data_IF_004493029491
#
_entry.id   IF_004493029491
#
_cell.length_a   1.000
_cell.length_b   1.000
_cell.length_c   1.000
_cell.angle_alpha   90.00
_cell.angle_beta   90.00
_cell.angle_gamma   90.00
#
_symmetry.space_group_name_H-M   'P 1'
#
loop_
_entity.id
_entity.type
_entity.pdbx_description
1 polymer ?
#
# COMPACT_ATOMS: atom_id res chain seq x y z
N UNK A 1 -8.29 -17.62 -2.69
CA UNK A 1 -8.22 -16.20 -2.69
C UNK A 1 -8.18 -15.27 -1.29
N UNK A 2 -9.33 -15.09 -1.29
CA UNK A 2 -10.20 -14.41 -0.22
C UNK A 2 -9.64 -14.57 1.19
N UNK A 3 -8.85 -15.67 1.86
CA UNK A 3 -8.73 -15.57 3.03
C UNK A 3 -7.22 -15.51 2.98
N UNK A 4 -6.39 -15.47 2.12
CA UNK A 4 -5.40 -14.88 2.22
C UNK A 4 -4.81 -13.36 1.89
N UNK A 5 -6.01 -12.67 1.19
CA UNK A 5 -6.41 -11.49 0.91
C UNK A 5 -6.44 -10.95 2.04
N UNK A 6 -7.41 -11.18 3.35
CA UNK A 6 -8.20 -11.01 4.78
C UNK A 6 -6.89 -10.96 5.98
N UNK A 7 -6.26 -12.21 5.49
CA UNK A 7 -5.02 -12.09 6.48
C UNK A 7 -3.86 -11.44 6.12
N UNK A 8 -3.31 -10.50 5.21
CA UNK A 8 -2.51 -9.44 4.28
C UNK A 8 -3.10 -8.53 4.88
N UNK A 9 -4.61 -8.12 4.61
CA UNK A 9 -5.04 -6.81 5.17
C UNK A 9 -4.93 -6.60 6.77
N UNK A 10 -5.03 -7.95 7.67
CA UNK A 10 -5.12 -7.28 9.02
C UNK A 10 -3.78 -7.31 9.47
N UNK A 11 -2.56 -8.28 8.46
CA UNK A 11 -1.06 -7.73 9.04
C UNK A 11 -1.19 -6.40 8.89
N UNK A 12 -1.20 -5.91 7.66
CA UNK A 12 -1.12 -4.72 7.53
C UNK A 12 -2.02 -3.14 8.10
N UNK A 13 -2.91 -3.98 8.46
CA UNK A 13 -3.57 -3.07 9.56
C UNK A 13 -3.16 -2.90 11.26
N UNK A 14 -3.23 -4.44 11.60
CA UNK A 14 -2.72 -4.05 13.11
C UNK A 14 -1.89 -5.27 13.23
N UNK A 15 -0.77 -5.47 12.12
CA UNK A 15 0.83 -6.05 12.67
C UNK A 15 0.26 -7.79 12.98
N UNK A 16 -0.86 -8.26 12.61
CA UNK A 16 -1.05 -9.42 13.20
C UNK A 16 -2.11 -10.28 12.64
N UNK A 17 -1.96 -11.13 12.83
CA UNK A 17 -3.25 -11.86 11.83
C UNK A 17 -3.26 -13.13 13.03
N UNK A 18 -4.34 -13.79 13.47
CA UNK A 18 -4.78 -14.47 14.24
C UNK A 18 -5.68 -16.04 12.95
N UNK A 19 -5.56 -17.07 13.12
CA UNK A 19 -5.65 -18.11 12.12
C UNK A 19 -6.23 -19.71 13.46
N UNK A 20 -6.86 -19.83 14.19
CA UNK A 20 -7.08 -21.31 14.76
C UNK A 20 -7.23 -22.07 14.01
N UNK A 21 -6.83 -23.22 14.22
CA UNK A 21 -6.36 -24.67 13.44
C UNK A 21 -7.57 -25.44 13.95
N UNK A 22 -8.46 -25.77 12.76
CA UNK A 22 -9.57 -26.74 13.74
C UNK A 22 -9.82 -27.45 12.69
N UNK A 23 -9.16 -29.03 12.44
CA UNK A 23 -9.27 -30.22 12.37
C UNK A 23 -8.09 -29.94 10.79
N UNK A 24 -8.67 -29.36 9.55
CA UNK A 24 -8.11 -29.83 8.24
C UNK A 24 -8.59 -28.11 8.24
N UNK A 25 -9.35 -27.47 8.71
CA UNK A 25 -9.88 -25.90 8.65
C UNK A 25 -8.78 -25.12 9.05
N UNK A 26 -9.03 -23.83 8.42
CA UNK A 26 -8.00 -22.78 9.07
C UNK A 26 -9.31 -21.20 9.48
N UNK A 27 -9.80 -20.87 10.66
CA UNK A 27 -10.85 -20.06 10.47
C UNK A 27 -10.16 -18.56 11.09
N UNK A 28 -10.48 -17.52 10.45
CA UNK A 28 -9.58 -16.59 11.08
C UNK A 28 -10.37 -15.92 12.03
N UNK A 29 -9.80 -15.21 13.29
CA UNK A 29 -10.24 -14.20 13.62
C UNK A 29 -9.72 -13.23 13.58
N UNK A 30 -10.30 -12.32 14.14
CA UNK A 30 -10.15 -10.73 14.25
C UNK A 30 -9.42 -10.57 15.31
N UNK A 31 -8.37 -9.84 14.95
CA UNK A 31 -7.07 -9.28 16.18
C UNK A 31 -7.93 -8.71 17.41
N UNK A 32 -9.00 -7.77 17.36
CA UNK A 32 -9.87 -7.96 18.72
C UNK A 32 -10.84 -8.79 19.23
N UNK A 33 -10.68 -9.67 18.87
CA UNK A 33 -11.26 -11.41 18.94
C UNK A 33 -10.20 -11.90 20.18
N UNK A 34 -9.21 -11.47 20.03
CA UNK A 34 -7.70 -11.68 21.16
C UNK A 34 -7.97 -11.49 22.04
N UNK A 35 -8.49 -11.33 23.19
CA UNK A 35 -8.20 -10.65 24.41
C UNK A 35 -6.88 -10.69 25.03
N UNK A 36 -6.39 -11.47 25.05
CA UNK A 36 -4.48 -11.65 25.90
C UNK A 36 -4.15 -13.14 25.05
N UNK A 37 -2.72 -12.96 25.12
CA UNK A 37 -1.86 -13.11 25.05
C UNK A 37 -0.90 -13.53 26.20
N UNK A 38 -0.61 -15.09 26.40
CA UNK A 38 0.43 -15.50 28.11
C UNK A 38 1.21 -15.85 27.58
N UNK A 39 2.89 -16.01 27.98
CA UNK A 39 3.87 -16.16 28.34
C UNK A 39 3.31 -17.44 29.03
N UNK A 40 3.42 -18.51 28.96
CA UNK A 40 4.23 -20.02 29.39
C UNK A 40 5.07 -20.18 30.36
N UNK A 41 4.61 -20.71 31.25
CA UNK A 41 6.16 -20.82 32.55
C UNK A 41 7.17 -21.45 31.88
N UNK A 42 8.49 -20.86 32.07
CA UNK A 42 9.81 -20.83 31.49
C UNK A 42 9.59 -20.73 30.01
N UNK A 43 9.04 -19.40 29.52
CA UNK A 43 8.80 -19.19 27.59
C UNK A 43 8.73 -20.18 27.07
N UNK A 44 8.60 -21.63 27.10
CA UNK A 44 7.08 -22.98 26.54
C UNK A 44 6.55 -22.53 25.74
N UNK A 45 5.86 -21.33 25.46
CA UNK A 45 5.08 -20.46 24.29
C UNK A 45 3.91 -19.80 24.33
N UNK A 46 3.18 -19.44 23.56
CA UNK A 46 2.33 -18.49 24.09
C UNK A 46 0.97 -19.20 24.29
N UNK A 47 0.08 -18.46 25.08
CA UNK A 47 -1.28 -18.63 24.68
C UNK A 47 -2.25 -17.63 24.46
N UNK A 48 -3.53 -18.44 23.58
CA UNK A 48 -4.08 -17.08 23.50
C UNK A 48 -5.53 -17.16 23.93
N UNK A 49 -6.33 -16.40 24.52
CA UNK A 49 -7.54 -16.37 24.59
C UNK A 49 -7.74 -15.67 23.88
N UNK A 50 -9.33 -16.05 23.14
CA UNK A 50 -10.06 -15.80 22.05
C UNK A 50 -11.65 -15.59 22.66
N UNK A 51 -12.08 -14.46 22.36
CA UNK A 51 -13.54 -13.65 22.59
C UNK A 51 -14.13 -13.22 21.87
N UNK A 52 -14.71 -14.16 20.76
CA UNK A 52 -15.96 -14.13 20.14
C UNK A 52 -16.30 -13.10 19.66
N UNK A 53 -16.70 -12.80 18.85
CA UNK A 53 -17.89 -11.29 18.68
C UNK A 53 -19.67 -12.13 18.63
N UNK A 54 -19.77 -13.24 18.09
CA UNK A 54 -20.86 -14.15 17.34
C UNK A 54 -21.57 -14.22 18.99
N UNK A 55 -21.22 -14.30 20.03
CA UNK A 55 -22.04 -14.67 21.35
C UNK A 55 -21.16 -15.94 21.64
N UNK A 56 -20.54 -16.94 21.31
CA UNK A 56 -19.92 -17.76 21.19
C UNK A 56 -18.91 -17.48 22.84
N UNK A 57 -18.55 -19.02 23.41
CA UNK A 57 -17.84 -18.79 25.02
C UNK A 57 -16.62 -18.34 24.13
N UNK A 58 -15.96 -17.58 25.13
CA UNK A 58 -14.62 -17.38 25.31
C UNK A 58 -13.84 -18.96 25.20
N UNK A 59 -12.73 -19.16 24.59
CA UNK A 59 -11.87 -20.08 24.66
C UNK A 59 -10.57 -19.85 24.57
N UNK A 60 -9.66 -20.75 24.88
CA UNK A 60 -8.08 -20.47 24.90
C UNK A 60 -7.33 -21.49 24.13
N UNK A 61 -6.08 -20.73 23.17
CA UNK A 61 -5.14 -22.04 22.57
C UNK A 61 -4.33 -21.96 23.03
N UNK A 62 -3.47 -23.05 22.66
CA UNK A 62 -1.58 -23.27 22.83
C UNK A 62 -1.31 -22.59 21.39
N UNK A 63 -0.13 -22.64 21.74
CA UNK A 63 0.66 -21.77 20.56
C UNK A 63 0.42 -22.41 19.39
N UNK A 64 0.50 -24.32 19.46
CA UNK A 64 0.57 -24.89 18.55
C UNK A 64 -1.02 -25.40 17.40
N UNK A 65 -2.13 -25.06 18.89
CA UNK A 65 -3.38 -24.17 17.59
C UNK A 65 -3.36 -23.48 16.75
N UNK A 66 -2.81 -22.43 16.56
CA UNK A 66 -3.51 -21.51 16.25
C UNK A 66 -2.31 -20.84 15.55
N UNK A 67 -2.28 -20.02 13.77
CA UNK A 67 -1.08 -19.61 12.95
C UNK A 67 -1.59 -18.41 13.75
N UNK A 68 -0.62 -17.53 14.25
CA UNK A 68 -0.03 -16.37 14.43
C UNK A 68 0.98 -15.83 13.44
N UNK A 69 0.14 -14.90 12.65
CA UNK A 69 1.42 -14.54 11.89
C UNK A 69 1.48 -13.11 12.08
N UNK A 70 2.64 -12.57 12.00
CA UNK A 70 3.20 -11.35 12.50
C UNK A 70 3.90 -10.56 11.80
N UNK A 71 4.32 -9.06 11.46
CA UNK A 71 4.89 -8.51 11.04
C UNK A 71 5.36 -7.33 11.84
N UNK A 72 6.52 -6.91 11.61
CA UNK A 72 7.25 -5.83 12.34
C UNK A 72 7.50 -5.67 14.08
N UNK A 73 8.39 -7.06 14.43
CA UNK A 73 8.14 -7.66 16.10
C UNK A 73 7.92 -6.17 16.93
N UNK A 74 7.01 -5.99 17.47
CA UNK A 74 6.76 -4.66 18.70
C UNK A 74 7.86 -4.98 19.66
N UNK A 75 8.46 -3.93 20.10
CA UNK A 75 9.95 -4.14 20.66
C UNK A 75 9.82 -4.01 22.39
N UNK A 76 8.13 -3.57 22.57
CA UNK A 76 7.77 -3.33 24.00
C UNK A 76 7.27 -5.00 24.44
N UNK A 77 6.90 -5.84 23.42
CA UNK A 77 6.40 -7.11 23.48
C UNK A 77 7.65 -8.15 23.03
N UNK A 78 8.40 -7.67 22.68
CA UNK A 78 9.80 -8.54 22.09
C UNK A 78 9.26 -9.12 20.62
N UNK A 79 9.26 -10.51 20.59
CA UNK A 79 8.75 -11.47 18.84
C UNK A 79 7.39 -11.67 19.23
N UNK A 80 6.52 -11.22 20.12
CA UNK A 80 5.39 -11.94 20.82
C UNK A 80 4.43 -11.30 19.70
N UNK A 81 4.61 -10.69 19.43
CA UNK A 81 3.17 -9.30 18.79
C UNK A 81 4.25 -8.61 17.58
N UNK A 82 3.42 -8.10 16.60
CA UNK A 82 3.93 -7.85 15.84
C UNK A 82 3.29 -6.20 15.92
N UNK A 83 3.59 -5.36 15.00
CA UNK A 83 2.82 -3.95 14.93
C UNK A 83 2.91 -3.26 13.38
N UNK A 84 1.29 -2.46 13.51
CA UNK A 84 1.59 -2.20 11.87
C UNK A 84 2.53 -0.94 11.56
N UNK A 85 2.59 -1.29 10.11
CA UNK A 85 2.97 -0.10 9.59
C UNK A 85 2.36 0.86 9.75
N UNK A 86 0.84 0.83 9.71
CA UNK A 86 0.37 2.15 10.35
C UNK A 86 0.47 2.97 11.41
N UNK A 87 0.99 2.73 12.57
CA UNK A 87 1.17 3.03 13.59
C UNK A 87 2.58 4.10 13.75
N UNK A 88 3.88 3.82 12.85
CA UNK A 88 4.40 5.11 12.24
C UNK A 88 4.31 6.05 11.66
N UNK A 89 2.71 6.27 10.84
CA UNK A 89 2.26 6.95 10.31
C UNK A 89 1.59 7.48 10.98
N UNK A 90 0.78 7.57 11.76
CA UNK A 90 -0.38 8.60 12.70
C UNK A 90 0.06 9.77 12.23
N UNK A 91 0.88 10.60 12.11
CA UNK A 91 1.12 11.61 12.13
C UNK A 91 0.99 12.33 10.58
N UNK A 92 1.32 11.32 9.63
CA UNK A 92 1.76 11.92 8.29
C UNK A 92 -0.13 11.92 8.10
N UNK A 93 -0.74 10.79 8.53
CA UNK A 93 -2.15 10.68 8.13
C UNK A 93 -3.03 11.73 8.78
N UNK A 94 -2.85 11.99 10.00
CA UNK A 94 -3.52 13.15 10.39
C UNK A 94 -3.07 14.45 9.55
N UNK A 95 -1.83 14.55 9.33
CA UNK A 95 -1.15 16.00 8.45
C UNK A 95 -1.92 15.90 7.14
N UNK A 96 -2.27 14.81 6.78
CA UNK A 96 -2.54 14.44 5.26
C UNK A 96 -4.45 15.09 5.33
N UNK A 97 -4.75 13.85 6.11
CA UNK A 97 -6.59 14.40 6.27
C UNK A 97 -6.73 16.15 6.93
N UNK A 98 -5.50 16.55 7.48
CA UNK A 98 -5.99 18.36 7.45
C UNK A 98 -5.70 18.90 6.63
N UNK A 99 -4.63 18.60 5.89
CA UNK A 99 -4.42 19.23 4.21
C UNK A 99 -5.37 19.02 3.32
N UNK A 100 -6.22 17.96 3.33
CA UNK A 100 -7.29 17.94 2.89
C UNK A 100 -9.05 18.64 3.01
N UNK A 101 -8.62 18.43 4.22
CA UNK A 101 -9.59 19.19 4.87
C UNK A 101 -9.59 20.74 4.39
N UNK A 102 -7.90 21.23 4.75
CA UNK A 102 -7.49 22.88 4.26
C UNK A 102 -8.00 23.12 3.01
N UNK A 103 -7.60 22.03 1.72
CA UNK A 103 -8.09 22.07 0.51
C UNK A 103 -9.68 22.60 -0.22
N UNK A 104 -10.04 21.52 1.00
CA UNK A 104 -11.86 21.80 0.42
C UNK A 104 -12.32 22.75 0.87
N UNK A 105 -11.92 23.14 1.96
CA UNK A 105 -12.43 24.29 2.75
C UNK A 105 -11.64 25.47 1.68
N UNK A 106 -10.48 25.82 1.77
CA UNK A 106 -10.38 26.90 0.45
C UNK A 106 -10.90 27.24 -0.74
N UNK A 107 -11.12 25.87 -1.12
CA UNK A 107 -12.32 25.70 -2.53
C UNK A 107 -13.54 26.30 -2.46
N UNK A 108 -13.49 25.71 -1.17
CA UNK A 108 -15.39 26.00 -1.22
C UNK A 108 -15.35 27.73 -0.61
N UNK A 109 -14.55 27.99 0.15
CA UNK A 109 -14.61 29.71 0.46
C UNK A 109 -13.85 30.18 -0.92
N UNK A 110 -13.59 30.00 -1.85
CA UNK A 110 -13.11 30.17 -3.53
C UNK A 110 -14.30 30.75 -4.31
N UNK A 111 -15.39 29.90 -3.57
CA UNK A 111 -16.82 29.95 -4.38
C UNK A 111 -17.24 30.89 -3.69
N UNK A 112 -17.14 31.35 -2.55
CA UNK A 112 -17.38 32.47 -1.82
C UNK A 112 -16.47 33.36 -1.32
N UNK A 113 -16.11 34.62 -2.07
CA UNK A 113 -15.13 35.22 -1.54
C UNK A 113 -14.55 35.62 -0.19
N UNK A 114 -14.00 34.98 0.40
CA UNK A 114 -13.57 35.37 1.75
C UNK A 114 -13.18 36.99 1.33
N UNK A 115 -13.76 38.34 1.73
CA UNK A 115 -13.54 39.46 1.45
C UNK A 115 -13.83 40.39 2.56
N UNK A 116 -13.03 41.47 2.65
CA UNK A 116 -13.23 42.39 3.88
C UNK A 116 -14.46 43.64 3.08
N UNK A 117 -15.21 43.83 3.95
CA UNK A 117 -16.49 44.89 3.46
C UNK A 117 -16.25 46.33 4.34
N UNK A 118 -15.58 47.17 3.96
CA UNK A 118 -14.91 48.26 4.86
C UNK A 118 -16.76 49.18 4.75
N UNK A 119 -16.99 49.60 6.02
CA UNK A 119 -18.20 50.38 6.00
C UNK A 119 -17.61 51.26 6.92
N UNK A 120 -17.92 52.76 6.45
CA UNK A 120 -17.99 54.16 7.69
C UNK A 120 -18.51 53.46 8.57
N UNK A 121 -17.32 54.07 9.52
CA UNK A 121 -17.58 53.55 11.28
C UNK A 121 -18.63 54.31 11.80
N UNK A 122 -19.31 55.40 11.18
CA UNK A 122 -20.12 56.26 11.65
C UNK A 122 -21.47 55.66 11.55
N UNK A 123 -21.66 54.33 10.69
CA UNK A 123 -23.14 53.88 10.43
C UNK A 123 -23.77 52.51 10.96
N UNK A 124 -22.69 52.20 11.51
CA UNK A 124 -23.06 50.97 12.17
C UNK A 124 -22.84 50.43 13.50
N UNK A 125 -23.75 50.06 14.39
CA UNK A 125 -23.81 49.63 15.77
C UNK A 125 -23.25 47.64 15.65
N UNK A 126 -23.29 47.50 16.33
CA UNK A 126 -22.88 46.01 16.40
C UNK A 126 -23.68 44.64 15.59
N UNK A 127 -24.96 45.15 16.01
CA UNK A 127 -26.18 44.51 15.37
C UNK A 127 -26.17 44.51 13.92
N UNK A 128 -25.96 45.61 13.50
CA UNK A 128 -26.15 46.29 12.41
C UNK A 128 -24.85 45.32 11.19
N UNK A 129 -23.79 45.46 12.14
CA UNK A 129 -22.78 44.58 11.78
C UNK A 129 -22.90 42.75 11.03
N UNK A 130 -23.49 42.52 12.35
CA UNK A 130 -24.37 41.13 12.18
C UNK A 130 -25.08 40.85 10.84
N UNK A 131 -26.29 41.54 11.45
CA UNK A 131 -27.04 42.09 9.68
C UNK A 131 -26.13 41.65 8.04
N UNK A 132 -25.50 43.23 8.04
CA UNK A 132 -25.02 43.37 7.04
C UNK A 132 -23.99 42.12 6.77
N UNK A 133 -23.28 41.38 7.58
CA UNK A 133 -22.79 40.09 7.43
C UNK A 133 -23.76 39.02 6.51
N UNK A 134 -24.63 38.67 8.03
CA UNK A 134 -25.99 37.47 7.22
C UNK A 134 -26.47 38.15 5.78
N UNK A 135 -26.47 39.15 5.69
CA UNK A 135 -26.99 39.86 4.31
C UNK A 135 -26.01 39.53 3.03
N UNK A 136 -24.80 39.65 3.11
CA UNK A 136 -23.54 39.31 2.36
C UNK A 136 -23.77 38.24 2.42
N UNK A 137 -23.43 36.97 3.43
CA UNK A 137 -23.43 35.62 3.26
C UNK A 137 -24.44 34.95 2.47
N UNK A 138 -25.64 35.60 2.83
CA UNK A 138 -26.71 35.22 1.51
C UNK A 138 -26.59 35.57 0.64
N UNK A 139 -26.37 36.61 0.14
CA UNK A 139 -26.02 37.36 -1.53
C UNK A 139 -24.80 36.46 -2.03
N UNK A 140 -24.20 35.83 -1.58
CA UNK A 140 -23.20 35.10 -2.36
C UNK A 140 -22.80 33.91 -1.28
N UNK A 141 -23.89 33.21 -1.67
CA UNK A 141 -24.03 31.84 -1.38
C UNK A 141 -25.11 31.26 -1.80
N UNK A 142 -25.07 29.67 -2.10
CA UNK A 142 -25.84 28.64 -3.11
C UNK A 142 -25.78 29.23 -4.62
N UNK A 143 -26.82 29.45 -5.28
CA UNK A 143 -27.30 29.82 -6.91
C UNK A 143 -26.79 31.14 -6.56
N UNK A 144 -26.55 32.02 -5.83
CA UNK A 144 -25.62 33.39 -6.19
C UNK A 144 -24.05 33.63 -5.97
N UNK A 145 -23.79 32.35 -5.90
CA UNK A 145 -22.11 31.91 -6.12
C UNK A 145 -21.86 32.97 -7.34
N UNK A 146 -20.52 33.77 -7.13
CA UNK A 146 -19.91 34.68 -8.47
C UNK A 146 -20.47 35.09 -8.82
N UNK A 147 -21.91 35.87 -8.72
CA UNK A 147 -22.35 36.85 -9.46
C UNK A 147 -22.01 38.53 -8.93
N UNK A 148 -22.54 39.08 -10.11
CA UNK A 148 -21.73 40.29 -9.66
C UNK A 148 -22.13 41.26 -8.59
N UNK A 149 -21.80 41.70 -7.43
CA UNK A 149 -22.01 42.71 -6.34
C UNK A 149 -22.00 43.71 -6.58
N UNK A 150 -23.26 44.38 -6.18
CA UNK A 150 -23.90 45.78 -6.47
C UNK A 150 -23.56 46.25 -4.68
N UNK A 151 -22.53 47.16 -4.34
CA UNK A 151 -22.39 48.12 -3.42
C UNK A 151 -22.69 49.27 -3.59
N UNK A 152 -23.09 50.09 -2.29
CA UNK A 152 -23.00 51.71 -1.78
C UNK A 152 -21.91 52.14 -2.03
N UNK A 153 -22.06 53.39 -2.63
CA UNK A 153 -20.84 54.04 -2.86
C UNK A 153 -19.91 54.61 -0.82
N UNK A 154 -20.02 54.19 -0.12
CA UNK A 154 -19.15 54.49 1.14
C UNK A 154 -18.95 53.14 1.18
N UNK A 155 -19.00 51.86 0.61
CA UNK A 155 -18.27 50.49 0.89
C UNK A 155 -17.32 50.46 -0.41
N UNK A 156 -16.46 49.73 0.80
CA UNK A 156 -15.31 48.98 -0.18
C UNK A 156 -15.02 47.26 0.19
N UNK A 157 -15.44 46.91 -1.12
CA UNK A 157 -14.87 45.42 -0.90
C UNK A 157 -13.54 45.45 -1.18
N UNK A 158 -12.72 44.59 -0.62
CA UNK A 158 -11.00 44.11 -0.98
C UNK A 158 -11.01 42.83 -0.51
N UNK A 159 -11.01 41.51 -1.50
CA UNK A 159 -10.71 40.03 -1.40
C UNK A 159 -9.61 39.62 -1.63
N UNK A 160 -9.82 38.92 -0.58
CA UNK A 160 -8.60 38.49 0.49
C UNK A 160 -8.08 36.97 -0.49
N UNK A 161 -7.03 37.46 -1.58
CA UNK A 161 -6.13 36.54 -2.50
C UNK A 161 -5.81 35.07 -1.42
N UNK A 162 -6.27 34.09 -1.17
CA UNK A 162 -5.45 33.18 -0.90
C UNK A 162 -4.80 32.62 -2.24
N UNK A 163 -3.18 33.20 -1.79
CA UNK A 163 -1.85 32.99 -2.58
C UNK A 163 -1.77 31.57 -3.12
N UNK A 164 -1.63 31.75 -4.45
CA UNK A 164 -1.08 30.27 -5.62
C UNK A 164 -0.19 29.26 -4.55
N UNK A 165 0.66 30.08 -3.84
CA UNK A 165 1.52 29.47 -2.67
C UNK A 165 1.18 28.67 -2.05
N UNK A 166 -0.30 28.85 -0.66
CA UNK A 166 -0.79 28.14 -0.15
C UNK A 166 -1.27 26.61 -1.03
N UNK A 167 -1.94 26.32 -1.69
CA UNK A 167 -2.22 25.75 -2.55
C UNK A 167 -0.75 24.68 -3.14
N UNK A 168 -0.13 25.39 -3.53
CA UNK A 168 1.45 24.51 -3.57
C UNK A 168 1.54 23.95 -2.79
N UNK A 169 2.25 24.74 -1.32
CA UNK A 169 2.07 24.08 -0.23
C UNK A 169 1.60 22.75 0.24
N UNK A 170 0.04 23.03 0.31
CA UNK A 170 -0.93 21.71 0.44
C UNK A 170 -0.63 20.55 -0.71
N UNK A 171 0.27 21.33 -1.75
CA UNK A 171 -0.20 19.45 -2.81
C UNK A 171 1.42 19.31 -2.50
N UNK A 172 2.53 19.81 -1.79
CA UNK A 172 3.74 19.56 -1.57
C UNK A 172 3.70 18.51 -0.18
N UNK A 173 2.91 18.79 0.81
CA UNK A 173 2.72 18.02 1.78
C UNK A 173 1.67 17.10 1.25
N UNK A 174 0.93 16.90 0.55
CA UNK A 174 0.12 15.72 0.62
C UNK A 174 1.33 14.69 -0.30
N UNK A 175 2.10 15.03 -1.30
CA UNK A 175 2.84 14.21 -2.04
C UNK A 175 4.08 13.88 -1.20
N UNK A 176 4.93 15.05 0.05
CA UNK A 176 5.38 13.91 1.20
C UNK A 176 4.60 12.96 2.03
N UNK A 177 3.52 13.14 2.29
CA UNK A 177 2.46 12.50 3.11
C UNK A 177 2.74 10.96 1.90
N UNK A 178 2.08 10.78 0.93
CA UNK A 178 2.39 10.27 0.07
C UNK A 178 3.77 8.91 -0.28
N UNK A 179 4.31 9.75 -0.29
CA UNK A 179 5.53 9.05 0.32
C UNK A 179 6.41 8.74 1.36
N UNK A 180 6.08 9.25 2.90
CA UNK A 180 6.02 8.46 3.77
C UNK A 180 5.39 7.62 3.79
N UNK A 181 4.04 7.29 3.28
CA UNK A 181 3.18 6.12 3.42
C UNK A 181 3.64 4.66 2.60
N UNK A 182 4.25 5.49 1.19
CA UNK A 182 5.61 4.10 0.64
C UNK A 182 6.49 3.71 1.37
N UNK A 183 7.02 4.49 2.03
CA UNK A 183 7.91 3.93 2.97
C UNK A 183 7.62 3.29 3.92
N UNK A 184 6.69 3.29 4.75
CA UNK A 184 6.27 2.43 5.72
C UNK A 184 5.64 1.36 5.11
N UNK A 185 5.56 0.96 4.27
CA UNK A 185 5.10 -0.31 3.06
C UNK A 185 6.04 -0.59 2.37
N UNK A 186 7.09 -0.17 2.64
CA UNK A 186 7.96 -0.33 1.14
C UNK A 186 7.52 -0.87 -0.16
N UNK A 187 6.47 -0.38 -0.79
CA UNK A 187 5.87 0.32 -1.61
C UNK A 187 6.33 1.57 -2.80
N UNK A 188 7.27 1.05 -3.70
CA UNK A 188 7.45 1.94 -4.51
C UNK A 188 6.49 3.38 -4.70
N UNK A 189 6.99 4.97 -4.74
CA UNK A 189 5.94 6.00 -5.06
C UNK A 189 4.61 5.72 -6.45
N UNK A 190 5.83 5.04 -7.20
CA UNK A 190 5.21 4.85 -8.48
C UNK A 190 4.25 4.01 -8.62
N UNK A 191 3.94 2.93 -7.88
CA UNK A 191 3.21 2.63 -8.28
C UNK A 191 1.61 3.05 -7.55
N UNK A 192 2.18 4.01 -6.72
CA UNK A 192 0.84 4.09 -5.82
C UNK A 192 0.07 5.58 -6.43
N UNK A 193 0.51 5.54 -7.70
CA UNK A 193 0.25 6.60 -8.46
C UNK A 193 0.77 8.41 -8.08
N UNK A 194 1.35 8.27 -7.08
CA UNK A 194 1.99 9.31 -6.72
C UNK A 194 3.52 10.10 -7.32
N UNK A 195 4.37 9.74 -7.89
CA UNK A 195 5.68 9.89 -8.34
C UNK A 195 5.41 11.05 -9.57
N UNK A 196 5.84 12.15 -9.19
CA UNK A 196 6.33 13.15 -10.42
C UNK A 196 7.45 12.50 -11.43
N UNK A 197 6.12 11.76 -12.70
CA UNK A 197 6.47 11.52 -14.07
C UNK A 197 8.04 12.56 -14.81
N UNK A 198 9.41 11.99 -14.09
CA UNK A 198 10.13 12.56 -15.05
C UNK A 198 10.27 11.71 -16.19
N UNK A 199 10.61 12.06 -17.18
CA UNK A 199 11.19 10.78 -18.45
C UNK A 199 11.75 10.02 -18.35
N UNK A 200 12.27 9.92 -17.19
CA UNK A 200 13.99 9.36 -17.27
C UNK A 200 13.74 7.52 -16.87
N UNK A 201 12.73 6.99 -15.72
CA UNK A 201 12.13 5.93 -15.46
C UNK A 201 11.77 4.82 -16.58
N UNK A 202 11.55 5.30 -17.64
CA UNK A 202 11.42 4.09 -18.66
C UNK A 202 12.74 2.52 -18.49
N UNK A 203 13.73 3.37 -18.47
CA UNK A 203 14.91 2.08 -18.11
C UNK A 203 15.33 1.66 -16.99
N UNK A 204 14.65 1.71 -16.05
CA UNK A 204 14.88 0.86 -14.38
C UNK A 204 13.62 -0.17 -13.70
N UNK A 205 12.62 0.19 -15.08
CA UNK A 205 11.33 -0.66 -14.43
C UNK A 205 11.97 -2.23 -14.32
N UNK A 206 12.70 -2.95 -14.64
CA UNK A 206 13.15 -4.43 -14.11
C UNK A 206 13.82 -4.24 -12.57
N UNK A 207 14.89 -3.60 -12.30
CA UNK A 207 15.18 -2.99 -11.40
C UNK A 207 14.20 -2.24 -10.20
N UNK A 208 13.38 -1.47 -10.81
CA UNK A 208 12.14 -0.95 -9.69
C UNK A 208 11.70 -2.20 -9.22
N UNK A 209 11.33 -3.08 -9.79
CA UNK A 209 10.19 -4.75 -9.71
C UNK A 209 11.07 -5.78 -8.79
N UNK A 210 12.38 -5.95 -8.95
CA UNK A 210 13.38 -6.53 -8.19
C UNK A 210 12.97 -6.22 -6.66
N UNK A 211 13.55 -4.58 -6.51
CA UNK A 211 13.29 -3.99 -5.08
C UNK A 211 12.09 -4.50 -4.45
N UNK A 212 11.22 -4.21 -5.19
CA UNK A 212 9.82 -4.33 -4.98
C UNK A 212 9.66 -5.73 -4.20
N UNK A 213 10.00 -6.44 -5.10
CA UNK A 213 9.73 -8.18 -4.48
C UNK A 213 10.60 -8.49 -3.04
N UNK A 214 12.07 -8.10 -3.13
CA UNK A 214 12.53 -7.70 -1.62
C UNK A 214 12.08 -6.97 -0.37
N UNK A 215 11.33 -6.20 -0.80
CA UNK A 215 10.43 -5.72 0.00
C UNK A 215 9.26 -6.45 0.56
N UNK A 216 8.49 -6.96 -0.56
CA UNK A 216 7.64 -7.67 -0.05
C UNK A 216 7.82 -9.07 0.75
N UNK A 217 9.34 -9.38 0.53
CA UNK A 217 9.88 -10.40 1.29
C UNK A 217 9.62 -10.37 3.05
N UNK A 218 9.69 -9.10 3.53
CA UNK A 218 9.32 -8.64 4.99
C UNK A 218 7.67 -8.88 5.64
N UNK A 219 7.28 -9.27 4.18
CA UNK A 219 5.42 -9.76 5.01
C UNK A 219 5.39 -11.20 4.46
N UNK A 220 6.19 -11.62 3.33
CA UNK A 220 5.71 -12.87 3.01
C UNK A 220 6.43 -14.07 3.93
N UNK A 221 7.70 -14.11 4.38
CA UNK A 221 8.82 -14.45 4.95
C UNK A 221 7.97 -15.16 6.16
N UNK A 222 7.46 -14.33 6.91
CA UNK A 222 6.38 -14.26 8.01
C UNK A 222 6.04 -15.48 8.42
N UNK A 223 4.59 -15.49 7.21
CA UNK A 223 3.54 -16.48 6.47
C UNK A 223 4.22 -17.80 6.51
N UNK A 224 5.38 -17.57 5.73
CA UNK A 224 5.72 -18.75 5.05
C UNK A 224 6.77 -19.88 6.05
N UNK A 225 7.38 -18.95 7.50
CA UNK A 225 7.76 -19.18 8.14
C UNK A 225 6.77 -20.12 9.56
N UNK A 226 6.11 -19.20 9.58
CA UNK A 226 5.30 -19.42 10.58
C UNK A 226 4.49 -21.31 9.82
N UNK A 227 4.14 -21.18 8.53
CA UNK A 227 3.36 -22.28 8.00
C UNK A 227 4.20 -23.41 8.15
N UNK A 228 5.59 -23.32 7.67
CA UNK A 228 6.69 -24.07 7.79
C UNK A 228 6.96 -24.62 9.01
N UNK A 229 6.63 -23.85 10.10
CA UNK A 229 7.05 -24.34 11.71
C UNK A 229 5.74 -25.22 11.96
N UNK A 230 4.50 -24.92 11.98
CA UNK A 230 2.83 -25.29 12.21
C UNK A 230 3.02 -26.89 11.44
N UNK A 231 3.05 -26.46 10.35
CA UNK A 231 3.01 -27.88 9.43
C UNK A 231 3.88 -28.61 8.79
N UNK A 232 4.88 -28.49 9.98
CA UNK A 232 6.07 -29.59 9.42
C UNK A 232 6.57 -29.75 7.53
N UNK A 233 6.37 -27.99 7.17
CA UNK A 233 6.87 -28.63 5.51
C UNK A 233 7.94 -27.29 5.44
N UNK A 234 9.25 -27.92 5.50
CA UNK A 234 10.62 -27.03 5.69
C UNK A 234 10.71 -26.25 4.14
N UNK A 235 10.32 -26.89 2.83
CA UNK A 235 10.21 -26.86 1.57
C UNK A 235 9.46 -25.96 1.57
N UNK A 236 8.24 -25.72 2.04
CA UNK A 236 7.65 -24.29 1.37
C UNK A 236 7.77 -22.90 0.74
N UNK A 237 7.63 -22.74 -0.09
CA UNK A 237 8.25 -21.73 -0.97
C UNK A 237 7.18 -20.99 -1.52
N UNK A 238 6.64 -19.43 -2.29
CA UNK A 238 5.92 -18.85 -2.75
C UNK A 238 7.01 -18.55 -3.85
N UNK A 239 6.13 -19.03 -4.92
CA UNK A 239 6.87 -18.83 -6.33
C UNK A 239 6.12 -17.17 -7.00
N UNK A 240 7.08 -16.52 -6.21
CA UNK A 240 6.86 -15.21 -6.69
C UNK A 240 7.57 -14.47 -7.82
N UNK A 241 8.23 -15.28 -8.68
CA UNK A 241 8.69 -14.81 -10.28
C UNK A 241 7.76 -15.30 -11.12
N UNK A 242 6.63 -16.09 -11.32
CA UNK A 242 5.46 -16.15 -12.08
C UNK A 242 4.74 -14.66 -11.59
N UNK A 243 4.98 -14.20 -11.07
CA UNK A 243 3.59 -13.10 -10.80
C UNK A 243 4.42 -11.82 -11.18
N UNK A 244 5.67 -12.28 -11.07
CA UNK A 244 6.72 -10.42 -11.91
C UNK A 244 6.85 -11.09 -13.12
N UNK A 245 7.41 -11.95 -14.01
CA UNK A 245 7.49 -12.53 -15.33
C UNK A 245 5.87 -13.17 -15.90
N UNK A 246 5.10 -12.46 -16.19
CA UNK A 246 3.88 -12.92 -16.42
C UNK A 246 3.80 -12.77 -18.08
N UNK A 247 5.05 -12.63 -18.83
CA UNK A 247 5.26 -12.65 -20.06
C UNK A 247 6.23 -13.81 -20.69
N UNK A 248 7.08 -13.81 -19.27
CA UNK A 248 8.25 -15.00 -19.39
C UNK A 248 9.73 -14.20 -19.78
N UNK A 249 9.72 -12.70 -20.10
CA UNK A 249 10.35 -12.15 -20.76
C UNK A 249 11.79 -11.87 -20.42
N UNK A 250 11.85 -12.13 -18.82
CA UNK A 250 12.79 -12.17 -17.62
C UNK A 250 13.22 -13.13 -18.06
N UNK A 251 12.76 -14.37 -17.77
CA UNK A 251 13.14 -15.54 -17.81
C UNK A 251 13.35 -15.96 -19.05
N UNK A 252 13.22 -15.77 -20.09
CA UNK A 252 13.63 -15.94 -21.53
C UNK A 252 14.95 -14.49 -21.62
N UNK A 253 15.17 -13.66 -21.15
CA UNK A 253 16.47 -12.84 -21.45
C UNK A 253 17.58 -13.32 -20.64
N UNK A 254 17.39 -13.62 -19.03
CA UNK A 254 18.47 -14.76 -18.27
C UNK A 254 18.80 -15.87 -18.88
N UNK A 255 18.23 -16.95 -19.30
CA UNK A 255 18.45 -17.67 -19.88
C UNK A 255 18.99 -18.05 -21.55
N UNK A 256 18.99 -16.65 -21.84
CA UNK A 256 19.46 -16.33 -23.15
C UNK A 256 21.27 -15.43 -22.52
N UNK A 257 20.89 -14.89 -22.45
CA UNK A 257 22.22 -14.42 -21.60
C UNK A 257 23.38 -15.98 -20.69
N UNK A 258 22.83 -16.43 -20.07
CA UNK A 258 23.10 -17.75 -19.83
C UNK A 258 23.93 -18.57 -20.65
N UNK A 259 23.07 -18.32 -22.15
CA UNK A 259 23.32 -19.46 -23.17
C UNK A 259 24.47 -18.83 -24.23
N UNK A 260 24.68 -17.29 -24.46
CA UNK A 260 25.24 -16.43 -24.94
C UNK A 260 26.62 -16.72 -23.68
N UNK A 261 26.85 -16.34 -22.69
CA UNK A 261 27.69 -16.45 -21.76
C UNK A 261 28.30 -17.88 -21.83
N UNK A 262 27.89 -18.83 -22.64
CA UNK A 262 28.40 -20.33 -22.52
C UNK A 262 27.79 -20.94 -21.05
N UNK A 263 27.62 -20.39 -20.42
CA UNK A 263 26.90 -20.92 -19.04
C UNK A 263 26.31 -22.32 -18.87
N UNK A 264 25.48 -22.59 -20.23
CA UNK A 264 24.45 -23.40 -20.53
C UNK A 264 24.73 -23.46 -21.97
N UNK A 265 24.16 -24.93 -21.68
CA UNK A 265 24.34 -25.37 -23.86
C UNK A 265 22.85 -25.46 -23.94
N UNK A 266 22.39 -25.33 -25.23
CA UNK A 266 20.85 -25.15 -26.47
C UNK A 266 19.81 -26.28 -25.47
N UNK A 267 20.26 -27.08 -25.40
CA UNK A 267 19.61 -28.37 -24.65
C UNK A 267 18.95 -27.96 -23.46
N UNK A 268 19.86 -27.60 -22.17
CA UNK A 268 19.85 -26.99 -21.34
C UNK A 268 19.05 -25.82 -21.28
N UNK A 269 19.10 -24.58 -22.01
CA UNK A 269 18.21 -23.59 -22.07
C UNK A 269 16.83 -23.91 -22.69
N UNK A 270 16.30 -25.03 -23.37
CA UNK A 270 15.39 -25.43 -23.62
C UNK A 270 14.58 -26.12 -22.56
N UNK A 271 15.65 -26.88 -21.54
CA UNK A 271 14.81 -27.68 -20.77
C UNK A 271 14.18 -27.00 -19.51
N UNK A 272 15.26 -25.82 -19.32
CA UNK A 272 14.54 -24.40 -18.56
C UNK A 272 13.71 -23.52 -18.83
N UNK A 273 13.41 -23.21 -19.98
CA UNK A 273 12.53 -22.87 -20.22
C UNK A 273 11.66 -23.23 -20.85
N UNK A 274 10.84 -24.52 -20.89
CA UNK A 274 10.27 -25.78 -20.41
C UNK A 274 9.66 -25.74 -19.09
N UNK A 275 11.11 -25.65 -18.19
CA UNK A 275 10.38 -25.69 -16.54
C UNK A 275 9.71 -24.85 -15.85
N UNK A 276 10.17 -23.73 -16.74
CA UNK A 276 9.50 -22.38 -16.27
C UNK A 276 8.62 -22.00 -16.37
N UNK A 277 7.86 -22.98 -17.31
CA UNK A 277 6.62 -22.66 -18.57
C UNK A 277 6.72 -21.40 -19.50
N UNK A 278 8.09 -21.30 -19.70
CA UNK A 278 7.95 -20.37 -21.13
C UNK A 278 7.46 -20.75 -22.18
N UNK A 279 8.03 -22.29 -22.74
CA UNK A 279 8.03 -22.96 -23.36
C UNK A 279 7.17 -23.83 -23.13
N UNK A 280 6.32 -24.59 -24.36
CA UNK A 280 5.59 -25.87 -24.02
C UNK A 280 6.31 -27.06 -23.74
N UNK A 281 5.90 -27.85 -22.87
CA UNK A 281 6.41 -29.14 -22.84
C UNK A 281 6.46 -30.56 -23.83
N UNK A 282 5.39 -29.82 -24.23
CA UNK A 282 5.33 -30.79 -25.72
C UNK A 282 5.93 -30.39 -27.25
N UNK A 283 6.80 -29.24 -26.89
CA UNK A 283 7.80 -28.72 -27.82
C UNK A 283 9.21 -29.69 -27.99
N UNK A 284 9.51 -30.04 -29.61
CA UNK A 284 10.12 -30.79 -30.09
C UNK A 284 11.62 -30.09 -29.61
N UNK A 285 12.31 -31.24 -29.04
CA UNK A 285 13.64 -30.17 -28.98
C UNK A 285 14.57 -29.79 -30.35
N UNK A 286 15.32 -29.28 -30.67
CA UNK A 286 15.82 -28.70 -31.59
C UNK A 286 17.08 -29.19 -31.40
N UNK A 287 16.84 -30.60 -32.81
CA UNK A 287 18.26 -31.17 -33.04
C UNK A 287 18.76 -30.64 -33.88
N UNK A 288 20.29 -30.20 -33.64
CA UNK A 288 21.01 -29.62 -34.76
C UNK A 288 21.48 -30.26 -36.19
N UNK A 289 21.15 -30.61 -36.93
CA UNK A 289 21.67 -31.60 -38.21
C UNK A 289 23.01 -30.92 -37.96
N UNK A 290 23.87 -32.23 -37.63
CA UNK A 290 24.91 -31.97 -38.10
C UNK A 290 25.35 -32.23 -39.67
N UNK A 291 26.31 -30.99 -39.54
CA UNK A 291 26.84 -30.89 -41.37
C UNK A 291 26.56 -31.64 -42.51
N UNK A 292 25.75 -31.20 -43.42
CA UNK A 292 25.81 -31.95 -44.72
C UNK A 292 27.17 -32.32 -45.16
N UNK A 293 27.39 -33.51 -45.09
CA UNK A 293 28.67 -33.72 -45.90
C UNK A 293 28.47 -33.02 -47.48
N UNK A 294 29.93 -32.76 -47.47
CA UNK A 294 30.00 -32.14 -49.63
C UNK A 294 30.30 -33.35 -49.88
N UNK A 295 29.60 -34.15 -50.66
CA UNK A 295 30.11 -34.95 -51.65
C UNK A 295 30.41 -34.57 -53.02
N UNK A 296 31.10 -34.04 -52.74
CA UNK A 296 32.27 -33.70 -54.46
C UNK A 296 33.19 -34.63 -55.15
N UNK A 297 31.93 -35.50 -55.86
CA UNK A 297 32.66 -36.48 -56.75
C UNK A 297 31.97 -36.12 -58.30
N UNK A 298 32.35 -35.85 -58.68
CA UNK A 298 32.59 -35.88 -60.40
C UNK A 298 31.79 -34.56 -61.43
#
# INVERSE_FOLDING_TARGET
FSFWQSVIIQLLLDGNSYVPIKGMSLEQRRPSEVSEINVLDDYQGLTYKITPFNGEKEFTLTQDQILHFRIIPDSRYQYMIGMSPLESLTYEMTISANSRKATLNSIKNQISPIGILTVPASQLNDEDREVARKSFEKANSGENNGRLMVLTDDSKFSQLDVKADVFKALNENANFSASQISKAFGIPVDMLGGGQSTESQHSNIDSVKGNYISDLNSYINPILDELKLKFNCPDLKLDVKSALDVDDSLTINQVNSMLQAGAIDQEQAQQLLKKSGALPLDLIPFTSSEGGENDDQN
#
